data_IF_923189792094
#
_entry.id   IF_923189792094
#
_cell.length_a   1.000
_cell.length_b   1.000
_cell.length_c   1.000
_cell.angle_alpha   90.00
_cell.angle_beta   90.00
_cell.angle_gamma   90.00
#
_symmetry.space_group_name_H-M   'P 1'
#
loop_
_entity.id
_entity.type
_entity.pdbx_description
1 polymer ?
#
# COMPACT_ATOMS: atom_id res chain seq x y z
N UNK A 1 -0.23 -0.77 -9.45
CA UNK A 1 0.84 0.23 -8.57
C UNK A 1 -0.40 1.27 -8.44
N UNK A 2 -0.97 2.14 -9.81
CA UNK A 2 -1.29 2.93 -9.85
C UNK A 2 -2.75 3.65 -8.45
N UNK A 3 -3.76 2.56 -8.35
CA UNK A 3 -4.51 2.63 -7.13
C UNK A 3 -3.70 2.29 -6.24
N UNK A 4 -2.97 2.24 -5.46
CA UNK A 4 -2.26 1.91 -4.20
C UNK A 4 -1.67 3.21 -3.84
N UNK A 5 -0.58 4.03 -5.61
CA UNK A 5 -0.58 5.50 -4.65
C UNK A 5 -2.05 6.22 -4.96
N UNK A 6 -2.49 6.27 -5.52
CA UNK A 6 -4.15 6.82 -5.12
C UNK A 6 -4.53 7.05 -3.82
N UNK A 7 -4.79 5.65 -3.41
CA UNK A 7 -5.34 5.39 -2.15
C UNK A 7 -4.08 5.95 -1.15
N UNK A 8 -2.70 6.01 -1.12
CA UNK A 8 -1.41 6.68 -0.43
C UNK A 8 -2.09 7.89 -0.09
N UNK A 9 -2.00 8.63 -1.54
CA UNK A 9 -2.29 10.25 -1.67
C UNK A 9 -3.78 10.89 -1.04
N UNK A 10 -4.51 9.66 -1.05
CA UNK A 10 -6.11 9.92 -0.63
C UNK A 10 -5.86 9.92 1.33
N UNK A 11 -4.95 8.88 1.26
CA UNK A 11 -4.55 8.72 3.22
C UNK A 11 -3.98 10.07 3.55
N UNK A 12 -3.03 10.58 2.97
CA UNK A 12 -2.05 11.55 3.46
C UNK A 12 -3.01 13.30 3.63
N UNK A 13 -3.73 12.88 2.41
CA UNK A 13 -4.84 14.54 2.54
C UNK A 13 -5.87 14.04 3.48
N UNK A 14 -6.77 12.87 3.60
CA UNK A 14 -7.63 13.19 4.17
C UNK A 14 -7.55 13.07 6.07
N UNK A 15 -5.25 12.85 6.34
CA UNK A 15 -4.48 12.42 7.73
C UNK A 15 -4.57 14.41 7.70
N UNK A 16 -4.39 14.70 7.03
CA UNK A 16 -3.55 16.58 6.84
C UNK A 16 -4.93 17.29 7.44
N UNK A 17 -6.02 16.61 6.93
CA UNK A 17 -7.62 17.23 7.47
C UNK A 17 -7.80 17.24 8.82
N UNK A 18 -8.18 15.71 8.61
CA UNK A 18 -7.82 15.25 10.32
C UNK A 18 -7.26 16.06 11.43
N UNK A 19 -6.05 16.54 11.51
CA UNK A 19 -5.19 17.66 12.31
C UNK A 19 -5.89 18.47 12.67
N UNK A 20 -6.82 18.99 11.47
CA UNK A 20 -7.48 20.24 11.90
C UNK A 20 -9.38 20.09 12.45
N UNK A 21 -9.39 18.80 12.10
CA UNK A 21 -11.05 18.87 12.18
C UNK A 21 -10.99 17.21 12.93
N UNK A 22 -10.17 16.90 14.46
CA UNK A 22 -9.85 15.70 15.00
C UNK A 22 -11.19 14.44 15.00
N UNK A 23 -12.42 15.10 15.66
CA UNK A 23 -13.57 14.86 15.52
C UNK A 23 -14.63 14.48 14.95
N UNK A 24 -14.15 14.52 13.09
CA UNK A 24 -14.93 14.72 12.25
C UNK A 24 -15.18 12.69 11.67
N UNK A 25 -16.20 12.40 12.47
CA UNK A 25 -15.92 11.23 12.25
C UNK A 25 -16.50 10.29 10.70
N UNK A 26 -17.08 11.29 9.75
CA UNK A 26 -17.30 10.98 8.47
C UNK A 26 -15.74 10.82 7.65
N UNK A 27 -15.08 11.76 7.79
CA UNK A 27 -14.19 11.86 7.04
C UNK A 27 -12.86 10.98 8.25
N UNK A 28 -13.04 10.36 9.51
CA UNK A 28 -12.21 9.87 9.84
C UNK A 28 -12.59 7.99 9.45
N UNK A 29 -14.14 7.25 8.96
CA UNK A 29 -14.59 6.62 8.49
C UNK A 29 -13.99 6.03 6.96
N UNK A 30 -13.85 7.18 5.71
CA UNK A 30 -13.26 7.29 5.05
C UNK A 30 -11.85 7.11 4.66
N UNK A 31 -11.22 7.30 6.13
CA UNK A 31 -9.49 7.52 6.11
C UNK A 31 -9.08 6.08 6.13
N UNK A 32 -10.02 5.38 6.94
CA UNK A 32 -10.03 4.14 7.42
C UNK A 32 -10.59 3.10 6.45
N UNK A 33 -11.43 3.63 5.21
CA UNK A 33 -11.94 2.62 4.46
C UNK A 33 -10.44 2.67 3.32
N UNK A 34 -9.54 3.82 2.87
CA UNK A 34 -8.27 3.88 2.12
C UNK A 34 -7.83 2.89 2.76
N UNK A 35 -7.23 3.07 3.91
CA UNK A 35 -6.00 2.61 4.76
C UNK A 35 -6.25 0.99 4.07
N UNK A 36 -7.48 0.09 4.35
CA UNK A 36 -8.11 -1.31 4.20
C UNK A 36 -8.30 -0.92 2.69
N UNK A 37 -8.39 -0.47 1.79
CA UNK A 37 -8.09 -0.89 0.33
C UNK A 37 -7.34 -1.03 -0.16
N UNK A 38 -5.89 0.20 0.37
CA UNK A 38 -4.24 -0.01 0.37
C UNK A 38 -3.96 -1.18 0.71
N UNK A 39 -4.01 -1.63 1.78
CA UNK A 39 -3.73 -3.31 2.32
C UNK A 39 -4.30 -4.10 1.63
N UNK A 40 -5.92 -4.09 1.00
CA UNK A 40 -6.27 -5.16 0.22
C UNK A 40 -5.27 -5.20 -1.18
N UNK A 41 -5.01 -4.26 -1.52
CA UNK A 41 -4.43 -4.04 -3.22
C UNK A 41 -3.00 -4.27 -2.86
N UNK A 42 -2.14 -4.19 -1.92
CA UNK A 42 -0.75 -4.58 -1.38
C UNK A 42 -0.45 -6.06 -1.43
N UNK A 43 -1.87 -6.58 -0.70
CA UNK A 43 -1.76 -7.96 -0.76
C UNK A 43 -1.92 -8.73 -1.93
N UNK A 44 -2.66 -8.55 -2.24
CA UNK A 44 -3.09 -8.55 -3.79
C UNK A 44 -1.74 -8.88 -4.62
N UNK A 45 -1.07 -7.77 -4.77
CA UNK A 45 0.30 -7.32 -5.89
C UNK A 45 1.24 -8.39 -5.26
N UNK A 46 1.71 -8.44 -3.59
CA UNK A 46 2.54 -9.44 -3.21
C UNK A 46 2.21 -10.65 -3.44
N UNK A 47 1.36 -11.30 -3.48
CA UNK A 47 0.78 -12.41 -3.56
C UNK A 47 1.41 -13.07 -5.36
N UNK A 48 1.52 -12.10 -5.74
CA UNK A 48 1.94 -12.36 -7.71
C UNK A 48 3.33 -11.66 -7.88
N UNK A 49 3.70 -11.22 -6.71
CA UNK A 49 5.20 -10.07 -7.57
C UNK A 49 6.50 -10.18 -6.17
N UNK A 50 5.63 -10.75 -5.29
CA UNK A 50 6.62 -10.39 -3.83
C UNK A 50 6.71 -9.35 -3.07
N UNK A 51 7.08 -9.27 -1.95
CA UNK A 51 7.33 -8.21 -1.34
C UNK A 51 7.51 -6.54 -2.02
N UNK A 52 6.58 -5.95 -1.52
CA UNK A 52 6.37 -4.38 -1.99
C UNK A 52 7.20 -3.64 -1.24
N UNK A 53 7.67 -3.97 -0.05
CA UNK A 53 8.23 -2.83 0.78
C UNK A 53 9.23 -3.40 1.76
N UNK A 54 9.71 -3.27 2.23
CA UNK A 54 10.64 -3.59 3.14
C UNK A 54 10.25 -4.18 4.60
N UNK A 55 8.51 -3.58 4.81
CA UNK A 55 8.27 -3.49 5.78
C UNK A 55 7.07 -4.75 5.70
N UNK A 56 7.11 -5.49 4.49
CA UNK A 56 6.52 -6.04 3.77
C UNK A 56 6.87 -7.84 4.27
N UNK A 57 5.42 -8.60 5.00
CA UNK A 57 6.25 -9.81 5.81
C UNK A 57 6.61 -11.06 4.37
N UNK A 58 7.65 -11.36 4.56
CA UNK A 58 8.50 -12.07 3.56
C UNK A 58 7.72 -13.51 3.91
N UNK A 59 7.08 -13.94 3.18
CA UNK A 59 6.07 -15.25 3.62
C UNK A 59 7.10 -16.91 2.74
N UNK A 60 8.38 -16.24 2.69
CA UNK A 60 8.98 -17.28 1.62
C UNK A 60 10.63 -17.24 2.46
N UNK A 61 11.18 -18.36 2.76
CA UNK A 61 12.33 -18.90 3.64
C UNK A 61 13.56 -18.43 3.18
N UNK A 62 13.48 -17.01 1.74
CA UNK A 62 14.28 -17.10 0.82
C UNK A 62 14.26 -15.38 0.61
N UNK A 63 15.41 -14.72 0.89
CA UNK A 63 15.50 -13.33 0.80
C UNK A 63 15.25 -13.00 -0.71
N UNK A 64 14.27 -12.70 -0.92
CA UNK A 64 13.51 -12.50 -2.40
C UNK A 64 14.22 -11.05 -2.84
N UNK A 65 14.63 -10.28 -1.79
CA UNK A 65 15.48 -8.71 -2.77
C UNK A 65 16.44 -9.09 -3.75
N UNK A 66 17.17 -9.99 -3.39
CA UNK A 66 18.09 -10.47 -4.59
C UNK A 66 17.70 -11.17 -5.34
N UNK A 67 16.36 -11.96 -5.56
CA UNK A 67 16.11 -12.27 -6.53
C UNK A 67 16.03 -11.46 -7.72
N UNK A 68 16.20 -12.07 -9.21
CA UNK A 68 16.39 -11.20 -10.58
C UNK A 68 15.35 -12.61 -11.15
N UNK A 69 15.15 -11.74 -12.29
CA UNK A 69 13.92 -10.57 -12.72
C UNK A 69 13.35 -10.27 -11.47
N UNK A 70 13.01 -8.62 -11.39
CA UNK A 70 12.15 -8.21 -11.14
C UNK A 70 11.29 -7.95 -11.95
N UNK A 71 9.87 -7.77 -11.84
CA UNK A 71 8.70 -7.27 -12.46
C UNK A 71 8.54 -5.92 -13.56
N UNK A 72 9.00 -5.32 -12.59
CA UNK A 72 9.80 -4.01 -13.53
C UNK A 72 10.91 -4.04 -14.49
N UNK A 73 11.51 -5.35 -14.15
CA UNK A 73 12.99 -5.30 -14.76
C UNK A 73 12.77 -5.91 -16.62
N UNK A 74 11.68 -7.06 -16.42
CA UNK A 74 11.05 -7.54 -18.04
C UNK A 74 10.33 -6.13 -18.39
N UNK A 75 11.27 -4.93 -18.49
CA UNK A 75 10.63 -4.28 -20.37
C UNK A 75 11.83 -4.62 -21.26
N UNK A 76 11.08 -5.18 -22.54
CA UNK A 76 12.54 -5.25 -23.64
C UNK A 76 10.96 -5.57 -24.72
#
# INVERSE_FOLDING_TARGET
MLQIDENRFAIIELGLYLDLYPNDTNILNKYNSYLKKEKELITIYESKYGPMTLNSPVQTNIWLWNNSPWPWEVQK
#
